data_IF_713780451112
#
_entry.id   IF_713780451112
#
_cell.length_a   1.000
_cell.length_b   1.000
_cell.length_c   1.000
_cell.angle_alpha   90.00
_cell.angle_beta   90.00
_cell.angle_gamma   90.00
#
_symmetry.space_group_name_H-M   'P 1'
#
loop_
_entity.id
_entity.type
_entity.pdbx_description
1 polymer ?
#
# COMPACT_ATOMS: atom_id res chain seq x y z
N UNK A 1 -9.44 -10.16 19.96
CA UNK A 1 -10.13 -9.58 19.24
C UNK A 1 -9.57 -8.88 18.29
N UNK A 2 -9.90 -8.89 16.95
CA UNK A 2 -9.18 -8.25 15.69
C UNK A 2 -9.73 -6.71 16.02
N UNK A 3 -8.83 -5.42 16.03
CA UNK A 3 -8.72 -4.31 16.14
C UNK A 3 -9.26 -3.88 14.68
N UNK A 4 -10.48 -3.25 14.67
CA UNK A 4 -11.80 -2.68 13.83
C UNK A 4 -10.80 -0.95 14.03
N UNK A 5 -10.00 -1.03 12.33
CA UNK A 5 -9.26 0.31 11.98
C UNK A 5 -10.26 1.21 11.94
N UNK A 6 -11.02 2.37 13.17
CA UNK A 6 -12.16 3.16 12.87
C UNK A 6 -11.18 4.40 12.46
N UNK A 7 -11.67 5.23 11.19
CA UNK A 7 -11.34 6.65 10.77
C UNK A 7 -11.75 7.45 11.51
N UNK A 8 -11.54 7.91 12.58
CA UNK A 8 -12.12 9.46 13.60
C UNK A 8 -11.28 10.41 12.91
N UNK A 9 -12.12 11.39 12.75
CA UNK A 9 -11.70 12.70 12.18
C UNK A 9 -12.60 14.40 13.19
N UNK A 10 -12.42 15.21 13.03
CA UNK A 10 -13.24 16.53 12.95
C UNK A 10 -13.36 17.32 12.40
N UNK A 11 -14.51 17.91 12.18
CA UNK A 11 -14.92 18.64 10.88
C UNK A 11 -15.02 20.16 11.81
N UNK A 12 -14.58 21.11 11.33
CA UNK A 12 -14.90 22.46 11.47
C UNK A 12 -15.49 23.26 10.65
N UNK A 13 -16.67 23.72 10.96
CA UNK A 13 -18.06 23.89 10.11
C UNK A 13 -18.28 25.58 10.45
N UNK A 14 -18.53 26.67 9.27
CA UNK A 14 -18.67 27.87 9.38
C UNK A 14 -20.25 27.98 9.54
N UNK A 15 -21.15 27.84 10.33
CA UNK A 15 -22.25 28.37 10.81
C UNK A 15 -22.86 29.82 9.60
N UNK A 16 -22.15 30.88 9.52
CA UNK A 16 -22.87 31.65 8.73
C UNK A 16 -22.61 31.30 7.43
N UNK A 17 -22.00 30.78 6.78
CA UNK A 17 -21.97 30.10 5.78
C UNK A 17 -23.02 28.81 5.45
N UNK A 18 -23.20 28.07 6.30
CA UNK A 18 -23.88 26.81 6.11
C UNK A 18 -25.39 27.49 5.68
N UNK A 19 -25.92 28.22 6.33
CA UNK A 19 -27.48 28.25 6.43
C UNK A 19 -28.38 27.21 6.65
N UNK A 20 -29.28 26.47 5.62
CA UNK A 20 -29.96 26.21 5.76
C UNK A 20 -30.15 24.56 4.98
N UNK A 21 -28.60 24.44 5.22
CA UNK A 21 -27.39 22.90 4.26
C UNK A 21 -27.25 22.11 5.42
N UNK A 22 -26.98 20.83 4.78
CA UNK A 22 -25.74 19.96 5.95
C UNK A 22 -25.18 19.87 5.39
N UNK A 23 -23.76 19.19 6.20
CA UNK A 23 -22.86 18.92 6.04
C UNK A 23 -22.67 16.83 6.15
N UNK A 24 -22.14 16.67 5.02
CA UNK A 24 -21.67 15.40 5.06
C UNK A 24 -20.69 15.03 4.70
N UNK A 25 -20.26 13.50 5.11
CA UNK A 25 -18.47 13.30 4.79
C UNK A 25 -19.12 11.86 4.28
N UNK A 26 -17.95 11.56 2.91
CA UNK A 26 -18.25 10.52 2.56
C UNK A 26 -16.68 9.63 2.97
N UNK A 27 -16.65 8.21 2.99
CA UNK A 27 -15.51 7.71 2.74
C UNK A 27 -15.77 6.58 1.63
N UNK A 28 -15.24 7.23 0.56
CA UNK A 28 -15.39 6.29 -0.63
C UNK A 28 -14.01 5.92 -0.73
N UNK A 29 -14.04 3.91 -1.01
CA UNK A 29 -12.79 3.52 -2.16
C UNK A 29 -13.69 3.13 -2.93
N UNK A 30 -12.22 3.36 -3.99
CA UNK A 30 -12.76 3.10 -5.61
C UNK A 30 -10.95 2.89 -5.98
N UNK A 31 -11.57 1.48 -7.07
CA UNK A 31 -10.32 1.20 -8.02
C UNK A 31 -11.01 2.44 -9.58
N UNK A 32 -9.94 3.24 -9.71
CA UNK A 32 -9.66 4.29 -10.71
C UNK A 32 -8.51 3.27 -11.89
N UNK A 33 -8.58 3.79 -13.37
CA UNK A 33 -7.88 3.38 -14.37
C UNK A 33 -8.23 4.08 -15.47
N UNK A 34 -7.09 4.99 -15.90
CA UNK A 34 -6.98 6.05 -17.01
C UNK A 34 -6.46 7.08 -15.90
N UNK A 35 -6.86 8.43 -16.99
CA UNK A 35 -6.55 10.09 -16.75
C UNK A 35 -8.04 9.88 -15.38
N UNK A 36 -7.18 10.78 -14.88
CA UNK A 36 -8.22 11.71 -13.75
C UNK A 36 -8.86 12.74 -14.23
N UNK A 37 -8.37 13.22 -15.29
CA UNK A 37 -9.05 14.78 -15.92
C UNK A 37 -9.64 14.33 -17.52
N UNK A 38 -9.76 13.50 -17.99
CA UNK A 38 -10.85 13.23 -19.15
C UNK A 38 -12.04 12.59 -18.90
N UNK A 39 -13.10 13.11 -18.52
CA UNK A 39 -14.40 12.29 -18.30
C UNK A 39 -15.21 12.62 -19.48
N UNK A 40 -14.72 12.73 -20.79
CA UNK A 40 -15.76 13.06 -21.86
C UNK A 40 -15.30 12.02 -23.50
N UNK A 41 -14.17 11.80 -23.61
CA UNK A 41 -13.57 10.74 -24.44
C UNK A 41 -12.23 10.08 -24.37
N UNK A 42 -12.30 9.25 -23.82
CA UNK A 42 -11.02 8.32 -23.42
C UNK A 42 -10.50 7.66 -21.91
N UNK A 43 -11.57 6.29 -22.32
CA UNK A 43 -11.40 5.35 -21.46
C UNK A 43 -10.71 5.89 -20.09
N UNK A 44 -11.19 6.80 -19.19
CA UNK A 44 -11.40 6.24 -17.72
C UNK A 44 -12.50 5.71 -17.14
N UNK A 45 -12.10 4.55 -16.03
CA UNK A 45 -13.01 3.90 -15.81
C UNK A 45 -13.02 3.95 -14.15
N UNK A 46 -14.03 3.88 -13.58
CA UNK A 46 -13.74 4.02 -12.06
C UNK A 46 -14.99 3.39 -11.55
N UNK A 47 -14.72 2.63 -10.27
CA UNK A 47 -15.71 1.85 -9.79
C UNK A 47 -15.46 2.03 -8.31
N UNK A 48 -16.74 2.22 -8.09
CA UNK A 48 -16.60 2.28 -6.43
C UNK A 48 -16.87 0.87 -5.68
N UNK A 49 -16.24 0.48 -4.81
CA UNK A 49 -15.88 -0.91 -4.44
C UNK A 49 -16.78 -0.42 -3.28
N UNK A 50 -16.71 0.54 -2.43
CA UNK A 50 -17.39 0.96 -1.36
C UNK A 50 -17.55 2.68 -1.03
N UNK A 51 -18.76 2.64 -0.48
CA UNK A 51 -19.12 3.87 0.26
C UNK A 51 -19.79 3.80 1.28
N UNK A 52 -19.37 4.81 2.09
CA UNK A 52 -20.09 5.38 3.52
C UNK A 52 -20.44 6.90 3.33
N UNK A 53 -21.79 7.06 4.10
CA UNK A 53 -21.92 8.29 4.14
C UNK A 53 -22.33 8.49 5.37
N UNK A 54 -22.11 9.50 6.46
CA UNK A 54 -22.11 9.92 7.81
C UNK A 54 -22.86 11.61 7.53
N UNK A 55 -23.67 12.15 8.26
CA UNK A 55 -24.32 13.23 8.55
C UNK A 55 -23.24 13.78 9.68
N UNK A 56 -22.49 15.15 9.40
CA UNK A 56 -22.05 15.42 10.40
C UNK A 56 -22.12 16.69 11.22
N UNK A 57 -23.63 17.30 10.21
CA UNK A 57 -24.32 18.12 11.06
C UNK A 57 -26.01 17.96 10.00
N UNK A 58 -26.64 18.60 10.69
CA UNK A 58 -27.25 18.41 12.23
C UNK A 58 -27.05 17.02 12.55
N UNK A 59 -25.92 16.69 13.50
CA UNK A 59 -25.89 15.50 14.18
C UNK A 59 -26.87 14.35 14.57
N UNK A 60 -27.47 13.40 14.04
CA UNK A 60 -28.22 12.49 14.31
C UNK A 60 -28.18 12.12 16.08
N UNK A 61 -29.24 11.67 16.39
CA UNK A 61 -29.68 11.34 18.09
C UNK A 61 -28.87 9.66 17.83
N UNK A 62 -29.58 8.75 16.64
CA UNK A 62 -28.88 7.52 16.95
C UNK A 62 -27.42 7.35 16.87
N UNK A 63 -26.43 8.52 16.16
CA UNK A 63 -25.25 8.04 16.02
C UNK A 63 -23.81 8.25 16.78
N UNK A 64 -24.54 8.63 18.42
CA UNK A 64 -23.52 8.91 19.73
C UNK A 64 -22.91 7.82 20.26
N UNK A 65 -21.75 7.43 18.92
CA UNK A 65 -20.48 6.70 19.22
C UNK A 65 -19.83 7.24 19.90
N UNK A 66 -19.23 5.79 21.11
CA UNK A 66 -17.89 7.28 22.00
C UNK A 66 -16.77 7.82 21.29
N UNK A 67 -16.40 9.11 21.56
CA UNK A 67 -15.46 9.81 21.12
C UNK A 67 -14.07 9.18 21.47
N UNK A 68 -13.05 9.46 20.41
CA UNK A 68 -11.97 9.08 20.80
C UNK A 68 -10.77 9.94 21.40
N UNK A 69 -10.18 9.82 21.96
CA UNK A 69 -9.62 10.69 22.82
C UNK A 69 -8.60 11.60 22.27
N UNK A 70 -8.59 11.31 20.59
CA UNK A 70 -8.19 12.89 19.68
C UNK A 70 -9.21 13.71 19.63
N UNK A 71 -10.27 12.85 18.85
CA UNK A 71 -11.56 14.03 19.17
C UNK A 71 -11.62 14.47 20.23
N UNK A 72 -11.89 14.16 21.48
CA UNK A 72 -12.10 14.70 22.80
C UNK A 72 -11.12 15.98 22.57
N UNK A 73 -9.84 15.87 22.28
CA UNK A 73 -8.52 16.78 22.34
C UNK A 73 -8.83 18.16 21.51
N UNK A 74 -9.78 17.67 20.01
CA UNK A 74 -9.80 18.60 18.62
C UNK A 74 -10.74 19.40 19.55
N UNK A 75 -12.09 18.65 20.17
CA UNK A 75 -13.14 19.82 19.81
C UNK A 75 -13.23 20.54 20.84
N UNK A 76 -12.46 20.14 22.15
CA UNK A 76 -11.61 21.15 23.29
C UNK A 76 -10.86 22.40 22.50
N UNK A 77 -9.84 22.13 21.75
CA UNK A 77 -9.03 23.04 21.01
C UNK A 77 -10.00 24.36 20.08
N UNK A 78 -10.99 23.10 19.28
CA UNK A 78 -11.37 24.23 17.91
C UNK A 78 -12.89 24.75 18.05
N UNK A 79 -13.49 24.29 19.69
CA UNK A 79 -14.69 25.10 19.81
C UNK A 79 -15.89 24.73 19.38
N UNK A 80 -16.97 25.04 19.59
CA UNK A 80 -18.18 24.90 19.40
C UNK A 80 -18.90 24.71 18.15
N UNK A 81 -18.00 24.82 16.79
CA UNK A 81 -18.22 24.56 15.72
C UNK A 81 -17.57 23.05 15.05
N UNK A 82 -16.93 22.60 15.98
CA UNK A 82 -16.44 21.20 15.60
C UNK A 82 -17.33 20.24 15.81
N UNK A 83 -17.64 18.94 14.80
CA UNK A 83 -18.54 18.72 14.86
C UNK A 83 -17.21 16.78 14.12
N UNK A 84 -17.26 15.83 15.17
CA UNK A 84 -17.17 14.65 15.36
C UNK A 84 -17.54 13.57 14.00
N UNK A 85 -16.72 12.99 13.14
CA UNK A 85 -17.28 11.96 12.50
C UNK A 85 -16.21 10.68 12.77
N UNK A 86 -17.12 9.44 12.25
CA UNK A 86 -16.31 8.26 12.28
C UNK A 86 -16.87 7.31 11.55
N UNK A 87 -15.64 6.54 10.59
CA UNK A 87 -15.85 5.47 9.77
C UNK A 87 -15.79 4.06 10.49
N UNK A 88 -16.42 3.17 10.04
CA UNK A 88 -15.29 1.83 10.20
C UNK A 88 -14.76 0.87 9.08
N UNK A 89 -14.01 1.31 8.52
CA UNK A 89 -13.59 0.09 7.79
C UNK A 89 -13.74 -1.12 7.62
N UNK A 90 -14.66 -1.66 6.71
CA UNK A 90 -14.84 -3.10 6.36
C UNK A 90 -13.26 -4.29 6.08
N UNK A 91 -13.25 -4.70 6.84
CA UNK A 91 -11.53 -5.79 6.60
C UNK A 91 -11.11 -6.43 5.30
N UNK A 92 -12.69 -7.05 4.97
CA UNK A 92 -12.37 -7.39 3.26
C UNK A 92 -12.14 -6.81 2.17
N UNK A 93 -12.24 -4.97 2.51
CA UNK A 93 -12.02 -4.00 1.00
C UNK A 93 -10.62 -3.92 0.69
N UNK A 94 -9.73 -4.18 -0.54
CA UNK A 94 -8.33 -3.82 -0.70
C UNK A 94 -7.79 -2.77 0.22
N UNK A 95 -6.37 -3.09 0.36
CA UNK A 95 -5.46 -1.80 0.47
C UNK A 95 -5.00 -1.37 -0.46
N UNK A 96 -4.79 0.37 -0.06
CA UNK A 96 -4.35 1.10 -0.69
C UNK A 96 -3.21 0.90 -1.90
N UNK A 97 -3.27 0.47 -3.12
CA UNK A 97 -2.30 0.42 -3.77
C UNK A 97 -2.20 0.67 -5.54
N UNK A 98 -1.54 1.33 -6.24
CA UNK A 98 -0.77 2.35 -7.29
C UNK A 98 -0.63 1.69 -8.26
N UNK A 99 -0.47 1.05 -9.23
CA UNK A 99 0.10 0.71 -10.18
C UNK A 99 0.90 1.55 -11.12
N UNK A 100 2.29 1.82 -11.41
CA UNK A 100 2.79 2.77 -12.66
C UNK A 100 3.31 2.49 -13.96
N UNK A 101 2.64 3.43 -14.79
CA UNK A 101 1.66 3.31 -15.57
C UNK A 101 2.87 2.58 -16.86
N UNK A 102 2.74 1.91 -17.98
CA UNK A 102 3.78 1.33 -18.89
C UNK A 102 4.03 2.37 -19.61
N UNK A 103 5.20 2.17 -20.47
CA UNK A 103 5.72 3.22 -21.53
C UNK A 103 4.16 3.10 -22.76
N UNK A 104 3.67 1.95 -22.84
CA UNK A 104 2.45 1.57 -24.06
C UNK A 104 0.78 2.69 -23.19
N UNK A 105 1.35 2.78 -21.91
CA UNK A 105 -0.01 3.11 -21.06
C UNK A 105 -0.07 4.78 -20.52
N UNK A 106 0.48 5.68 -21.90
CA UNK A 106 1.02 6.80 -21.77
C UNK A 106 -0.44 7.59 -20.73
N UNK A 107 -0.25 8.10 -19.63
CA UNK A 107 -1.07 8.58 -18.29
C UNK A 107 -2.44 7.77 -17.92
N UNK A 108 -2.13 6.19 -17.95
CA UNK A 108 -3.60 5.36 -17.54
C UNK A 108 -2.75 5.33 -15.50
N UNK A 109 -3.08 6.08 -15.05
CA UNK A 109 -3.14 5.59 -13.24
C UNK A 109 -4.28 4.50 -13.03
N UNK A 110 -3.33 3.60 -12.67
CA UNK A 110 -4.51 2.38 -12.26
C UNK A 110 -4.18 1.97 -10.78
N UNK A 111 -5.09 2.12 -10.07
CA UNK A 111 -5.06 1.89 -8.48
C UNK A 111 -6.40 1.51 -7.90
N UNK A 112 -6.66 1.93 -6.27
CA UNK A 112 -7.12 1.67 -5.47
C UNK A 112 -7.20 2.50 -4.40
N UNK A 113 -7.43 3.68 -4.18
CA UNK A 113 -8.03 4.75 -3.66
C UNK A 113 -8.87 5.11 -1.93
N UNK A 114 -8.46 5.09 -1.02
CA UNK A 114 -9.62 6.04 -0.16
C UNK A 114 -9.35 7.59 -0.13
N UNK A 115 -10.75 7.68 -0.30
CA UNK A 115 -11.32 8.90 -0.40
C UNK A 115 -11.97 9.44 0.58
N UNK A 116 -11.79 10.47 1.75
CA UNK A 116 -12.11 11.00 2.76
C UNK A 116 -12.71 12.23 1.66
N UNK A 117 -14.19 12.70 1.62
CA UNK A 117 -15.16 14.04 0.96
C UNK A 117 -15.73 14.84 2.07
N UNK A 118 -15.53 15.72 2.89
CA UNK A 118 -16.21 16.62 2.91
C UNK A 118 -17.16 17.80 2.70
N UNK A 119 -18.43 17.72 2.59
CA UNK A 119 -19.36 18.41 1.83
C UNK A 119 -20.60 19.32 2.10
N UNK A 120 -21.01 20.40 1.69
CA UNK A 120 -22.20 20.97 1.98
C UNK A 120 -22.91 20.85 1.31
N UNK A 121 -24.58 20.31 1.53
CA UNK A 121 -25.38 19.91 0.69
C UNK A 121 -26.76 19.99 1.51
N UNK A 122 -27.78 20.25 0.69
CA UNK A 122 -29.52 20.25 1.13
C UNK A 122 -29.89 18.49 1.38
N UNK A 123 -29.03 17.59 0.45
CA UNK A 123 -29.18 16.68 0.30
C UNK A 123 -28.39 15.39 0.02
N UNK A 124 -28.07 14.09 0.18
CA UNK A 124 -27.06 13.18 0.05
C UNK A 124 -26.92 13.09 -1.60
N UNK A 125 -27.92 12.89 -2.45
CA UNK A 125 -28.02 13.13 -3.50
C UNK A 125 -27.53 14.07 -4.40
N UNK A 126 -27.66 15.11 -3.30
CA UNK A 126 -27.22 16.31 -4.26
C UNK A 126 -26.12 16.05 -4.81
N UNK A 127 -26.13 17.25 -6.20
CA UNK A 127 -24.73 16.92 -7.20
C UNK A 127 -23.52 17.84 -6.44
N UNK A 128 -22.64 17.54 -5.99
CA UNK A 128 -21.42 18.20 -4.98
C UNK A 128 -21.05 18.98 -6.02
N UNK A 129 -21.02 20.00 -5.44
CA UNK A 129 -19.76 20.79 -6.37
C UNK A 129 -18.61 21.53 -5.73
N UNK A 130 -17.56 21.38 -6.44
CA UNK A 130 -16.00 21.44 -6.10
C UNK A 130 -15.72 22.38 -5.19
N UNK A 131 -16.28 23.47 -5.31
CA UNK A 131 -16.44 25.09 -4.29
C UNK A 131 -16.90 24.51 -2.78
N UNK A 132 -17.58 23.67 -3.06
CA UNK A 132 -18.47 23.36 -1.45
C UNK A 132 -18.11 22.03 -0.60
N UNK A 133 -16.69 21.63 -1.60
CA UNK A 133 -16.28 20.23 -1.23
C UNK A 133 -15.05 20.10 -0.66
N UNK A 134 -14.35 19.50 0.74
CA UNK A 134 -12.97 19.36 0.88
C UNK A 134 -12.67 17.99 0.62
N UNK A 135 -11.85 17.08 0.33
CA UNK A 135 -11.63 16.02 -0.43
C UNK A 135 -9.78 15.68 0.19
N UNK A 136 -9.75 14.59 0.57
CA UNK A 136 -8.72 13.88 1.26
C UNK A 136 -8.94 12.53 0.75
N UNK A 137 -7.27 12.20 0.45
CA UNK A 137 -7.15 10.66 0.07
C UNK A 137 -6.05 10.10 1.20
N UNK A 138 -6.36 9.00 1.75
CA UNK A 138 -6.18 8.14 2.73
C UNK A 138 -5.24 6.95 2.19
N UNK A 139 -4.43 6.32 3.13
CA UNK A 139 -4.23 4.96 2.34
C UNK A 139 -4.70 3.78 3.69
N UNK A 140 -5.00 2.80 3.11
CA UNK A 140 -4.98 1.33 3.60
C UNK A 140 -3.83 0.75 3.86
N UNK A 141 -3.06 0.53 4.74
CA UNK A 141 -2.14 -0.55 4.76
C UNK A 141 -2.65 -1.93 5.53
N UNK A 142 -1.44 -2.87 5.15
CA UNK A 142 -1.60 -4.19 5.52
C UNK A 142 -0.97 -4.15 6.45
N UNK A 143 -0.79 -4.74 8.01
CA UNK A 143 0.65 -5.16 8.48
C UNK A 143 0.66 -6.90 8.85
N UNK A 144 1.74 -6.85 9.20
CA UNK A 144 1.95 -8.30 9.11
C UNK A 144 1.32 -8.78 10.27
N UNK A 145 1.16 -10.15 10.30
CA UNK A 145 0.30 -11.37 11.04
C UNK A 145 1.64 -11.25 11.98
N UNK A 146 0.97 -11.64 13.24
CA UNK A 146 1.69 -11.93 14.34
C UNK A 146 2.70 -13.19 14.38
N UNK A 147 2.08 -14.24 13.61
CA UNK A 147 2.83 -15.67 13.47
C UNK A 147 3.58 -15.55 12.11
N UNK A 148 4.57 -15.54 12.16
CA UNK A 148 5.17 -16.12 10.82
C UNK A 148 5.41 -17.82 10.36
N UNK A 149 4.90 -17.76 9.60
CA UNK A 149 4.57 -18.95 9.13
C UNK A 149 6.15 -20.03 8.68
N UNK A 150 5.88 -21.00 7.92
CA UNK A 150 6.46 -22.09 7.78
C UNK A 150 7.70 -21.49 6.74
N UNK A 151 9.22 -22.15 6.97
CA UNK A 151 10.41 -21.69 5.72
C UNK A 151 9.53 -21.55 4.43
N UNK A 152 9.66 -21.39 4.00
CA UNK A 152 9.17 -21.75 2.12
C UNK A 152 10.71 -22.56 1.87
N UNK A 153 10.61 -23.68 1.27
CA UNK A 153 11.26 -24.70 0.19
C UNK A 153 11.02 -25.55 -0.63
N UNK A 154 11.90 -25.35 -1.73
CA UNK A 154 11.61 -25.99 -3.06
C UNK A 154 12.62 -26.68 -3.54
N UNK A 155 12.34 -27.94 -4.10
CA UNK A 155 13.37 -28.65 -5.06
C UNK A 155 13.06 -28.77 -5.94
N UNK A 156 13.71 -29.01 -7.46
CA UNK A 156 13.76 -29.34 -8.67
C UNK A 156 14.81 -30.38 -9.17
N UNK A 157 14.58 -31.34 -9.97
CA UNK A 157 15.64 -32.08 -10.87
C UNK A 157 15.36 -32.13 -12.32
N UNK A 158 16.11 -31.74 -12.40
CA UNK A 158 15.96 -31.90 -14.39
C UNK A 158 17.22 -32.97 -14.49
N UNK A 159 17.06 -33.72 -15.05
CA UNK A 159 17.50 -34.59 -16.56
C UNK A 159 17.77 -34.05 -17.59
N UNK A 160 19.18 -34.39 -18.68
CA UNK A 160 19.25 -33.44 -19.64
C UNK A 160 19.43 -34.93 -20.88
N UNK A 161 19.58 -34.52 -22.23
CA UNK A 161 18.85 -35.56 -23.28
C UNK A 161 20.18 -36.19 -23.12
N UNK A 162 21.44 -36.01 -23.23
CA UNK A 162 22.72 -36.42 -23.30
C UNK A 162 24.00 -36.46 -21.70
N UNK A 163 23.09 -36.86 -20.82
CA UNK A 163 23.61 -37.05 -19.25
C UNK A 163 22.48 -37.99 -19.00
N UNK A 164 23.35 -39.26 -18.74
CA UNK A 164 22.41 -40.37 -17.71
C UNK A 164 22.00 -39.91 -16.11
N UNK A 165 22.51 -38.62 -15.50
CA UNK A 165 22.52 -38.29 -14.28
C UNK A 165 22.17 -36.94 -14.41
N UNK A 166 21.14 -36.40 -13.07
CA UNK A 166 20.70 -35.18 -13.29
C UNK A 166 21.43 -34.20 -12.55
N UNK A 167 20.61 -32.81 -12.57
CA UNK A 167 21.14 -32.11 -11.93
C UNK A 167 19.97 -31.46 -11.09
N UNK A 168 20.18 -31.25 -9.50
CA UNK A 168 19.52 -31.44 -8.23
C UNK A 168 19.37 -29.93 -7.77
N UNK A 169 18.20 -28.93 -7.96
CA UNK A 169 18.61 -27.55 -7.49
C UNK A 169 17.80 -27.70 -6.17
N UNK A 170 18.02 -27.53 -5.01
CA UNK A 170 17.36 -27.30 -3.84
C UNK A 170 17.34 -25.48 -3.37
N UNK A 171 16.11 -24.58 -3.33
CA UNK A 171 16.64 -23.30 -2.48
C UNK A 171 15.30 -23.23 -1.45
N UNK A 172 15.70 -22.42 -0.41
CA UNK A 172 14.87 -22.37 0.64
C UNK A 172 15.31 -20.65 1.26
N UNK A 173 14.31 -20.26 1.77
CA UNK A 173 14.31 -18.80 2.79
C UNK A 173 14.10 -18.82 4.02
N UNK A 174 15.07 -18.01 4.43
CA UNK A 174 14.87 -18.25 6.40
C UNK A 174 13.50 -17.91 6.72
N UNK A 175 12.53 -16.95 6.15
CA UNK A 175 10.80 -16.59 6.35
C UNK A 175 10.37 -16.70 5.44
N UNK A 176 9.01 -16.56 5.45
CA UNK A 176 7.75 -16.67 4.95
C UNK A 176 7.79 -15.41 4.92
N UNK A 177 7.82 -14.58 6.10
CA UNK A 177 7.40 -12.96 6.25
C UNK A 177 8.53 -11.80 6.21
N UNK A 178 8.56 -11.02 5.05
CA UNK A 178 9.53 -10.07 5.34
C UNK A 178 9.05 -8.29 5.75
N UNK A 179 9.63 -7.49 6.38
CA UNK A 179 9.23 -6.45 6.16
C UNK A 179 9.71 -5.61 4.61
N UNK A 180 9.51 -4.47 4.57
CA UNK A 180 9.69 -3.43 4.02
C UNK A 180 11.30 -2.61 4.02
N UNK A 181 12.43 -3.22 3.30
CA UNK A 181 13.79 -2.89 3.89
C UNK A 181 14.50 -3.88 4.46
N UNK A 182 14.29 -5.14 4.75
CA UNK A 182 14.54 -6.22 5.50
C UNK A 182 14.92 -6.61 4.49
N UNK A 183 16.64 -7.49 4.80
CA UNK A 183 17.15 -8.30 3.55
C UNK A 183 16.96 -9.71 3.67
N UNK A 184 16.59 -10.02 2.63
CA UNK A 184 15.96 -11.68 2.14
C UNK A 184 17.18 -12.28 1.94
N UNK A 185 17.56 -13.42 2.86
CA UNK A 185 18.62 -14.76 2.98
C UNK A 185 17.92 -15.58 2.05
N UNK A 186 18.58 -16.50 0.81
CA UNK A 186 18.17 -17.26 0.08
C UNK A 186 19.31 -18.38 0.24
N UNK A 187 19.12 -19.42 0.94
CA UNK A 187 19.81 -20.72 0.53
C UNK A 187 19.31 -21.40 -1.05
N UNK A 188 20.91 -21.46 -1.62
CA UNK A 188 21.11 -22.37 -2.61
C UNK A 188 21.81 -23.52 -2.79
N UNK A 189 20.91 -24.91 -2.71
CA UNK A 189 22.03 -26.26 -2.92
C UNK A 189 21.72 -26.27 -4.29
N UNK A 190 23.04 -26.90 -4.55
CA UNK A 190 22.95 -27.80 -6.08
C UNK A 190 23.83 -29.27 -6.13
N UNK A 191 23.11 -30.01 -6.34
CA UNK A 191 23.51 -31.29 -6.44
C UNK A 191 24.00 -31.53 -8.06
N UNK A 192 25.04 -31.39 -8.46
CA UNK A 192 25.17 -31.88 -9.96
C UNK A 192 25.88 -32.76 -9.95
N UNK A 193 24.96 -34.47 -10.46
CA UNK A 193 25.21 -35.45 -10.94
C UNK A 193 25.68 -35.17 -12.09
N UNK A 194 25.37 -34.37 -13.08
CA UNK A 194 24.92 -33.93 -14.39
C UNK A 194 26.44 -34.19 -15.28
N UNK A 195 26.61 -34.70 -16.29
CA UNK A 195 27.86 -33.94 -17.03
C UNK A 195 28.36 -32.60 -17.44
N UNK A 196 27.24 -31.86 -17.06
CA UNK A 196 27.41 -30.38 -17.42
C UNK A 196 27.48 -29.34 -16.62
N UNK A 197 27.90 -28.40 -16.70
CA UNK A 197 28.79 -27.46 -15.63
C UNK A 197 27.64 -26.32 -15.52
N UNK A 198 27.16 -26.01 -14.81
CA UNK A 198 26.56 -24.59 -14.01
C UNK A 198 27.40 -23.38 -14.27
N UNK A 199 27.16 -22.45 -15.27
CA UNK A 199 28.01 -21.37 -15.77
C UNK A 199 27.88 -19.99 -14.58
N UNK A 200 26.69 -19.97 -14.07
CA UNK A 200 26.12 -18.84 -13.18
C UNK A 200 24.79 -19.12 -12.73
N UNK A 201 25.04 -18.30 -11.13
CA UNK A 201 23.42 -18.77 -10.63
C UNK A 201 23.19 -17.08 -10.73
N UNK A 202 21.52 -16.91 -10.95
CA UNK A 202 20.79 -15.92 -11.05
C UNK A 202 19.82 -15.87 -10.09
N UNK A 203 19.51 -15.21 -9.09
CA UNK A 203 18.49 -14.64 -7.68
C UNK A 203 17.74 -13.30 -8.33
N UNK A 204 16.54 -13.28 -8.54
CA UNK A 204 15.75 -12.65 -8.59
C UNK A 204 14.58 -12.30 -7.61
N UNK A 205 14.16 -11.26 -6.50
CA UNK A 205 12.90 -11.02 -6.32
C UNK A 205 11.85 -10.49 -7.39
N UNK A 206 10.96 -10.40 -7.42
CA UNK A 206 10.13 -10.47 -8.50
C UNK A 206 8.35 -10.38 -7.89
N UNK A 207 8.06 -8.95 -8.47
CA UNK A 207 6.91 -8.61 -7.56
C UNK A 207 6.27 -8.59 -9.04
N UNK A 208 4.46 -9.84 -8.87
CA UNK A 208 3.52 -9.72 -9.75
C UNK A 208 2.32 -8.82 -8.91
N UNK A 209 1.86 -8.44 -9.85
CA UNK A 209 0.72 -7.58 -9.98
C UNK A 209 -0.55 -8.01 -10.91
N UNK A 210 -1.54 -8.87 -10.23
CA UNK A 210 -2.61 -9.07 -11.12
C UNK A 210 -3.93 -7.98 -11.08
N UNK A 211 -4.01 -7.64 -11.97
CA UNK A 211 -5.58 -6.60 -12.18
C UNK A 211 -6.61 -7.70 -12.35
N UNK A 212 -7.23 -7.30 -11.70
CA UNK A 212 -9.06 -8.13 -11.23
C UNK A 212 -9.90 -7.24 -11.72
N UNK A 213 -9.81 -5.98 -12.16
CA UNK A 213 -10.92 -5.44 -12.24
C UNK A 213 -11.03 -4.68 -14.12
N UNK A 214 -11.72 -4.57 -14.68
CA UNK A 214 -12.23 -4.59 -15.74
C UNK A 214 -11.20 -4.90 -16.91
N UNK A 215 -10.22 -4.67 -16.56
CA UNK A 215 -9.29 -5.29 -18.16
C UNK A 215 -8.17 -6.68 -16.92
N UNK A 216 -8.54 -7.79 -17.23
CA UNK A 216 -7.06 -8.70 -16.61
C UNK A 216 -6.34 -8.56 -17.11
N UNK A 217 -4.47 -8.07 -16.45
CA UNK A 217 -3.25 -7.97 -16.99
C UNK A 217 -3.04 -8.51 -15.97
N UNK A 218 -1.72 -9.07 -15.88
CA UNK A 218 -0.40 -9.51 -14.96
C UNK A 218 0.72 -8.18 -15.79
N UNK A 219 1.16 -7.86 -14.39
CA UNK A 219 2.36 -7.23 -14.37
C UNK A 219 3.56 -7.68 -14.04
N UNK A 220 4.97 -8.36 -14.28
CA UNK A 220 5.89 -8.77 -13.81
C UNK A 220 7.28 -7.78 -13.73
N UNK A 221 7.34 -7.48 -12.65
CA UNK A 221 8.71 -6.70 -12.51
C UNK A 221 9.23 -7.21 -11.48
N UNK A 222 11.06 -7.53 -11.84
CA UNK A 222 12.31 -7.97 -11.03
C UNK A 222 12.45 -6.67 -10.20
N UNK A 223 12.16 -6.45 -9.00
CA UNK A 223 12.21 -5.65 -8.00
C UNK A 223 13.87 -5.88 -6.96
N UNK A 224 14.94 -6.97 -6.98
CA UNK A 224 16.09 -6.88 -6.65
C UNK A 224 16.68 -8.31 -7.35
N UNK A 225 17.69 -8.23 -8.13
CA UNK A 225 18.51 -8.87 -8.46
C UNK A 225 19.92 -9.15 -8.46
N UNK A 226 20.69 -10.27 -8.23
CA UNK A 226 21.64 -10.74 -8.19
C UNK A 226 22.45 -11.88 -8.93
N UNK A 227 22.91 -11.29 -9.73
CA UNK A 227 24.06 -12.41 -10.41
C UNK A 227 25.59 -13.07 -10.24
N UNK A 228 25.81 -13.94 -9.95
CA UNK A 228 27.34 -14.42 -9.47
C UNK A 228 27.84 -15.55 -10.52
N UNK A 229 28.77 -14.94 -10.76
CA UNK A 229 29.45 -16.41 -11.48
C UNK A 229 29.83 -17.56 -10.88
N UNK A 230 29.34 -17.74 -9.80
CA UNK A 230 29.55 -18.98 -9.25
C UNK A 230 29.41 -20.49 -9.82
N UNK A 231 30.27 -21.17 -10.14
CA UNK A 231 30.28 -21.94 -11.00
C UNK A 231 30.22 -23.92 -10.32
N UNK A 232 29.61 -24.48 -10.72
CA UNK A 232 29.16 -26.07 -10.62
C UNK A 232 29.45 -26.61 -11.61
N UNK A 233 30.73 -27.19 -10.99
CA UNK A 233 31.49 -28.63 -11.73
C UNK A 233 30.39 -29.88 -12.15
N UNK A 234 30.56 -30.32 -13.11
CA UNK A 234 30.19 -32.03 -13.16
C UNK A 234 30.55 -32.73 -11.84
N UNK A 235 29.58 -33.85 -11.49
CA UNK A 235 29.96 -34.49 -10.32
C UNK A 235 30.43 -33.92 -9.19
N UNK A 236 29.97 -32.74 -8.74
CA UNK A 236 29.89 -31.78 -6.79
C UNK A 236 28.93 -31.18 -7.10
N UNK A 237 28.83 -30.81 -5.46
CA UNK A 237 27.83 -29.96 -5.02
C UNK A 237 28.26 -28.79 -4.89
N UNK A 238 27.35 -27.78 -4.45
CA UNK A 238 27.14 -26.35 -4.41
C UNK A 238 26.29 -26.19 -3.15
N UNK A 239 26.77 -25.26 -2.49
CA UNK A 239 26.11 -24.70 -1.14
C UNK A 239 26.35 -22.84 -0.88
N UNK A 240 25.15 -22.77 -1.13
CA UNK A 240 26.03 -20.89 -0.88
C UNK A 240 24.37 -20.29 -0.37
N UNK A 241 24.78 -19.28 0.31
CA UNK A 241 23.55 -18.49 0.54
C UNK A 241 24.01 -17.12 0.14
N UNK A 242 22.68 -16.50 -0.35
CA UNK A 242 22.90 -15.47 -1.05
C UNK A 242 21.74 -13.77 -0.19
N UNK A 243 22.00 -12.78 -0.39
CA UNK A 243 21.34 -11.82 -0.01
C UNK A 243 20.76 -10.72 -0.84
N UNK A 244 19.43 -10.71 -0.93
CA UNK A 244 18.96 -9.67 -1.82
C UNK A 244 17.74 -8.49 -0.79
N UNK A 245 18.14 -7.00 -0.90
CA UNK A 245 17.09 -6.31 -0.19
C UNK A 245 16.32 -5.54 -1.35
N UNK A 246 14.97 -5.99 -1.47
CA UNK A 246 13.93 -5.57 -2.40
C UNK A 246 13.23 -3.57 -2.12
N UNK A 247 13.81 -2.68 -2.55
CA UNK A 247 13.88 -1.65 -2.34
C UNK A 247 13.21 -0.77 -3.64
N UNK A 248 12.35 0.19 -3.19
CA UNK A 248 11.59 1.10 -4.10
C UNK A 248 12.72 1.81 -4.68
N UNK A 249 13.62 2.34 -3.89
CA UNK A 249 14.47 3.50 -4.40
C UNK A 249 15.36 2.89 -5.32
N UNK A 250 15.62 1.69 -5.66
CA UNK A 250 16.62 0.99 -6.75
C UNK A 250 15.40 0.67 -8.61
N UNK A 251 14.14 0.89 -7.83
CA UNK A 251 13.02 0.39 -9.11
C UNK A 251 11.94 2.00 -9.34
N UNK A 252 12.66 3.04 -8.70
CA UNK A 252 11.75 4.13 -8.96
C UNK A 252 11.49 4.15 -10.87
N UNK A 253 12.44 4.17 -11.00
CA UNK A 253 12.22 4.19 -13.30
C UNK A 253 11.59 3.38 -13.82
N UNK A 254 11.14 1.77 -12.56
CA UNK A 254 10.51 0.53 -13.59
C UNK A 254 9.24 1.04 -13.99
N UNK A 255 8.49 0.47 -14.62
CA UNK A 255 7.10 0.97 -15.07
C UNK A 255 6.38 -0.62 -14.82
N UNK A 256 5.22 -0.49 -14.74
CA UNK A 256 4.05 -1.22 -14.33
C UNK A 256 4.70 -2.27 -12.98
N UNK A 257 5.48 -1.42 -11.82
CA UNK A 257 5.35 -2.00 -10.56
C UNK A 257 4.02 -1.29 -9.58
N UNK A 258 3.46 -2.02 -9.02
CA UNK A 258 2.61 -1.73 -7.83
C UNK A 258 3.29 -1.39 -6.37
N UNK A 259 3.16 -0.18 -6.33
CA UNK A 259 3.48 0.54 -4.92
C UNK A 259 2.21 0.60 -4.03
N UNK A 260 2.23 0.93 -2.70
CA UNK A 260 1.77 1.36 -1.54
C UNK A 260 1.14 2.37 -1.37
N UNK A 261 1.40 3.67 -2.07
CA UNK A 261 1.02 5.13 -2.31
C UNK A 261 1.38 5.74 -3.90
N UNK A 262 1.48 6.92 -3.97
CA UNK A 262 1.81 7.51 -4.91
C UNK A 262 3.81 7.88 -5.09
N UNK A 263 4.07 7.48 -6.50
CA UNK A 263 5.98 7.36 -6.00
C UNK A 263 6.06 8.95 -6.01
N UNK A 264 5.27 10.55 -5.80
CA UNK A 264 5.98 11.89 -5.41
C UNK A 264 6.22 11.66 -3.88
N UNK A 265 5.15 10.57 -3.13
CA UNK A 265 5.22 11.10 -1.71
C UNK A 265 6.89 9.85 -1.30
N UNK A 266 7.10 10.68 -0.34
CA UNK A 266 8.23 10.05 0.50
C UNK A 266 8.42 8.98 1.54
N UNK A 267 7.20 8.75 1.56
CA UNK A 267 6.77 7.43 2.56
C UNK A 267 6.31 6.26 1.43
N UNK A 268 6.33 6.44 0.18
CA UNK A 268 5.85 5.67 -0.36
C UNK A 268 6.78 3.99 -0.45
N UNK A 269 6.29 3.01 -0.41
CA UNK A 269 6.93 1.75 -0.79
C UNK A 269 6.66 1.05 -1.67
N UNK A 270 6.92 -0.09 -2.28
CA UNK A 270 6.60 -1.22 -2.83
C UNK A 270 5.29 -1.88 -2.20
N UNK A 271 4.55 -2.24 -2.96
CA UNK A 271 2.88 -2.74 -2.63
C UNK A 271 3.51 -3.92 -1.52
N UNK A 272 3.08 -3.70 -0.52
CA UNK A 272 2.79 -5.34 0.75
C UNK A 272 1.85 -6.45 -0.26
N UNK A 273 2.30 -7.60 -0.26
CA UNK A 273 1.59 -8.59 -0.37
C UNK A 273 -0.05 -8.66 -0.03
N UNK A 274 -0.97 -8.99 -1.14
CA UNK A 274 -2.43 -8.84 -0.77
C UNK A 274 -2.46 -10.30 -0.15
N UNK A 275 -2.93 -10.44 1.41
CA UNK A 275 -3.31 -11.95 2.17
C UNK A 275 -5.19 -11.80 1.41
N UNK A 276 -5.16 -12.82 0.63
CA UNK A 276 -6.47 -13.40 0.26
C UNK A 276 -7.23 -14.02 1.15
N UNK A 277 -8.39 -13.59 2.40
CA UNK A 277 -9.01 -14.75 3.08
C UNK A 277 -10.00 -15.49 2.25
N UNK A 278 -10.52 -15.27 1.48
CA UNK A 278 -11.42 -15.69 0.88
C UNK A 278 -11.47 -15.59 -0.92
N UNK A 279 -11.31 -16.90 -1.22
CA UNK A 279 -10.98 -16.93 -2.93
C UNK A 279 -11.80 -16.65 -3.73
N UNK A 280 -13.11 -16.31 -3.37
CA UNK A 280 -14.15 -16.25 -4.01
C UNK A 280 -14.47 -14.67 -4.63
N UNK A 281 -13.97 -13.79 -3.82
CA UNK A 281 -14.05 -12.63 -3.79
C UNK A 281 -13.13 -12.35 -4.51
N UNK A 282 -12.02 -12.26 -5.18
CA UNK A 282 -10.71 -11.99 -5.67
C UNK A 282 -11.21 -10.73 -6.59
N UNK A 283 -12.36 -10.73 -7.69
CA UNK A 283 -12.64 -9.00 -8.30
C UNK A 283 -13.09 -7.71 -7.34
N UNK A 284 -13.30 -7.97 -6.20
CA UNK A 284 -13.35 -7.10 -5.08
C UNK A 284 -12.23 -6.31 -4.55
N UNK A 285 -10.79 -7.33 -4.93
CA UNK A 285 -10.04 -7.03 -4.41
C UNK A 285 -9.08 -6.06 -5.77
N UNK A 286 -9.41 -5.86 -6.59
CA UNK A 286 -8.62 -4.60 -7.68
C UNK A 286 -7.61 -4.96 -8.06
N UNK A 287 -6.79 -4.67 -7.56
CA UNK A 287 -4.83 -5.30 -7.37
C UNK A 287 -4.44 -5.95 -6.58
N UNK A 288 -4.31 -7.66 -6.71
CA UNK A 288 -3.08 -8.47 -6.08
C UNK A 288 -2.27 -8.34 -6.27
N UNK A 289 -1.50 -8.40 -5.26
CA UNK A 289 0.35 -8.37 -5.12
C UNK A 289 0.86 -9.19 -4.93
N UNK A 290 2.02 -9.76 -5.26
CA UNK A 290 2.94 -11.31 -4.44
C UNK A 290 4.03 -10.83 -5.40
N UNK A 291 4.79 -11.84 -4.45
CA UNK A 291 6.16 -11.79 -4.49
C UNK A 291 6.84 -13.18 -4.77
N UNK A 292 7.98 -13.05 -5.58
CA UNK A 292 8.29 -14.62 -5.56
C UNK A 292 10.34 -14.46 -5.69
N UNK A 293 10.74 -15.10 -4.91
CA UNK A 293 11.75 -15.09 -5.71
C UNK A 293 12.46 -16.24 -6.41
N UNK A 294 13.03 -15.70 -7.46
CA UNK A 294 13.40 -16.95 -8.63
C UNK A 294 14.94 -17.12 -8.29
N UNK A 295 15.26 -18.46 -7.80
CA UNK A 295 16.88 -19.08 -8.20
C UNK A 295 16.42 -19.79 -9.82
N UNK A 296 18.31 -19.07 -10.65
CA UNK A 296 18.06 -19.64 -12.03
C UNK A 296 19.48 -19.84 -12.47
N UNK A 297 19.64 -21.47 -12.28
CA UNK A 297 20.99 -21.82 -12.75
C UNK A 297 21.08 -21.62 -14.32
N UNK A 298 22.02 -21.19 -14.69
CA UNK A 298 22.74 -21.38 -16.02
C UNK A 298 23.19 -22.33 -16.82
N UNK A 299 23.23 -23.49 -17.23
CA UNK A 299 23.14 -24.59 -17.55
C UNK A 299 24.26 -24.73 -19.13
N UNK A 300 25.88 -25.03 -18.69
CA UNK A 300 26.21 -24.83 -20.58
C UNK A 300 25.32 -26.20 -21.27
N UNK A 301 25.08 -25.46 -22.14
CA UNK A 301 24.06 -26.69 -23.49
C UNK A 301 23.45 -27.02 -23.01
N UNK A 302 22.70 -26.79 -21.66
CA UNK A 302 21.36 -27.90 -21.12
C UNK A 302 19.87 -27.34 -20.97
N UNK A 303 19.75 -25.99 -21.10
CA UNK A 303 18.59 -24.71 -20.71
C UNK A 303 18.83 -24.94 -19.66
N UNK A 304 18.08 -24.14 -19.06
CA UNK A 304 18.64 -23.08 -17.53
C UNK A 304 17.84 -23.93 -16.84
N UNK A 305 17.90 -24.10 -15.71
CA UNK A 305 16.77 -25.09 -14.68
C UNK A 305 16.65 -23.52 -13.27
N UNK A 306 15.40 -23.54 -13.14
CA UNK A 306 14.83 -22.57 -12.21
C UNK A 306 13.86 -23.06 -11.49
N UNK A 307 13.83 -22.34 -10.07
CA UNK A 307 12.62 -22.65 -9.08
C UNK A 307 12.34 -21.03 -8.64
N UNK A 308 10.89 -21.20 -8.41
CA UNK A 308 10.67 -20.11 -7.85
C UNK A 308 9.59 -20.19 -6.39
N UNK A 309 10.03 -19.57 -5.02
CA UNK A 309 9.79 -19.80 -3.81
C UNK A 309 8.71 -18.24 -3.53
N UNK A 310 7.37 -18.79 -3.21
CA UNK A 310 6.35 -17.91 -2.40
C UNK A 310 7.09 -16.57 -1.53
N UNK A 311 6.76 -15.38 -0.96
CA UNK A 311 6.82 -14.94 0.55
C UNK A 311 6.55 -13.60 0.14
N UNK A 312 5.94 -13.19 2.02
CA UNK A 312 5.14 -12.22 2.12
C UNK A 312 5.76 -10.85 2.43
N UNK A 313 5.36 -10.08 1.52
CA UNK A 313 6.22 -8.56 1.89
C UNK A 313 5.27 -7.58 2.72
N UNK A 314 5.51 -7.06 4.40
CA UNK A 314 4.54 -6.39 4.89
C UNK A 314 4.68 -5.00 5.23
N UNK A 315 4.18 -4.17 5.82
CA UNK A 315 4.85 -3.33 6.58
C UNK A 315 4.85 -3.98 8.02
N UNK A 316 5.73 -3.33 8.99
CA UNK A 316 5.94 -3.71 10.46
C UNK A 316 4.74 -3.06 11.34
N UNK A 317 3.97 -4.10 12.16
CA UNK A 317 3.20 -3.47 13.46
C UNK A 317 3.93 -1.93 13.72
N UNK A 318 2.66 -0.73 13.73
CA UNK A 318 3.33 0.27 14.50
C UNK A 318 3.42 -0.57 15.97
N UNK A 319 4.91 -0.36 16.97
CA UNK A 319 4.73 -0.70 18.39
C UNK A 319 4.03 0.12 19.14
N UNK A 320 3.10 -0.35 19.83
CA UNK A 320 2.26 0.13 20.89
C UNK A 320 3.03 0.76 22.07
N UNK A 321 3.57 2.07 22.27
CA UNK A 321 4.00 2.68 22.96
C UNK A 321 3.30 2.49 24.19
N UNK A 322 3.12 1.44 25.49
CA UNK A 322 2.91 2.13 26.67
C UNK A 322 2.63 3.61 27.06
N UNK A 323 1.61 4.07 26.74
CA UNK A 323 1.44 5.55 27.74
C UNK A 323 1.80 5.56 29.07
N UNK A 324 3.30 5.81 29.14
CA UNK A 324 3.85 5.99 30.09
C UNK A 324 4.54 6.93 30.61
N UNK A 325 4.19 7.97 31.41
CA UNK A 325 4.85 9.41 31.87
C UNK A 325 5.39 10.68 30.63
N UNK A 326 5.31 11.76 30.76
CA UNK A 326 5.91 12.94 30.79
C UNK A 326 7.05 13.39 30.59
N UNK A 327 8.11 13.09 29.47
CA UNK A 327 9.69 12.84 29.66
C UNK A 327 9.36 14.02 28.40
N UNK A 328 9.90 15.61 28.82
CA UNK A 328 10.39 16.33 28.06
C UNK A 328 11.79 16.02 27.12
N UNK A 329 11.76 16.39 26.25
CA UNK A 329 12.94 16.81 25.28
C UNK A 329 13.32 15.33 24.67
N UNK A 330 12.76 15.02 23.47
CA UNK A 330 13.37 14.62 22.23
C UNK A 330 12.02 14.00 21.13
N UNK A 331 12.33 15.67 20.20
CA UNK A 331 11.29 14.74 19.38
C UNK A 331 12.00 14.36 18.00
N UNK A 332 11.39 13.03 18.13
CA UNK A 332 11.30 11.72 17.08
C UNK A 332 10.65 12.28 15.77
N UNK A 333 11.09 13.04 14.80
CA UNK A 333 10.44 13.67 14.00
C UNK A 333 9.56 12.42 12.63
N UNK A 334 8.94 12.19 12.38
CA UNK A 334 7.93 10.96 11.54
C UNK A 334 7.10 12.28 10.56
N UNK A 335 7.64 12.62 8.85
CA UNK A 335 7.54 13.31 8.25
C UNK A 335 6.04 12.22 7.68
N UNK A 336 4.99 12.60 8.04
CA UNK A 336 3.65 12.59 7.00
C UNK A 336 3.55 13.85 5.87
N UNK A 337 4.00 13.61 4.86
CA UNK A 337 3.64 14.80 3.92
C UNK A 337 1.98 14.63 3.62
N UNK A 338 1.40 15.83 3.94
CA UNK A 338 0.16 16.33 3.75
C UNK A 338 0.30 16.74 1.86
N UNK A 339 -0.48 16.31 0.95
CA UNK A 339 -0.91 17.27 -0.01
C UNK A 339 -1.38 18.52 0.08
N UNK A 340 -1.30 19.25 0.25
CA UNK A 340 -1.58 20.94 0.20
C UNK A 340 -3.24 21.08 0.73
N UNK A 341 -3.20 21.62 2.04
CA UNK A 341 -4.36 22.56 2.52
C UNK A 341 -5.17 23.29 1.49
N UNK A 342 -6.04 22.96 1.40
CA UNK A 342 -7.28 23.61 0.32
C UNK A 342 -7.97 24.37 0.97
N UNK A 343 -7.79 25.39 1.71
CA UNK A 343 -8.99 26.56 2.21
C UNK A 343 -9.92 26.43 1.18
N UNK A 344 -11.17 25.78 1.24
CA UNK A 344 -12.06 26.77 0.21
C UNK A 344 -12.99 27.00 1.28
N UNK A 345 -13.92 28.14 1.30
CA UNK A 345 -15.27 28.67 1.48
C UNK A 345 -15.56 27.76 2.82
N UNK A 346 -15.33 27.82 3.95
CA UNK A 346 -16.13 27.15 5.06
C UNK A 346 -16.33 26.10 5.80
N UNK A 347 -15.45 25.13 5.23
CA UNK A 347 -15.18 24.11 5.99
C UNK A 347 -13.19 23.58 6.16
N UNK A 348 -12.74 23.33 7.26
CA UNK A 348 -11.73 22.21 7.45
C UNK A 348 -11.93 21.02 8.14
N UNK A 349 -11.51 20.52 7.33
CA UNK A 349 -10.93 18.99 7.30
C UNK A 349 -9.92 18.82 8.10
N UNK A 350 -9.71 18.15 9.56
CA UNK A 350 -8.31 18.53 10.52
C UNK A 350 -8.56 16.88 10.81
N UNK A 351 -7.46 16.12 10.03
CA UNK A 351 -7.21 14.29 10.15
C UNK A 351 -5.23 14.77 10.92
N UNK A 352 -5.35 14.02 12.04
CA UNK A 352 -3.97 14.31 12.71
C UNK A 352 -3.82 12.49 12.91
N UNK A 353 -2.64 11.95 12.17
CA UNK A 353 -2.04 11.00 12.43
C UNK A 353 -0.35 11.45 12.75
N UNK A 354 -0.13 11.97 13.63
CA UNK A 354 1.17 12.45 14.28
C UNK A 354 1.33 14.30 14.45
N UNK A 355 2.01 14.68 15.49
CA UNK A 355 1.99 16.17 15.99
C UNK A 355 3.21 16.71 14.96
N UNK A 356 3.03 18.04 13.92
CA UNK A 356 4.11 19.04 13.67
C UNK A 356 3.32 19.77 12.98
N UNK A 357 2.09 19.54 12.05
CA UNK A 357 1.95 20.97 11.12
C UNK A 357 1.16 21.78 12.39
N UNK A 358 0.03 21.38 12.84
CA UNK A 358 -0.83 22.28 13.54
C UNK A 358 -0.15 23.45 14.37
N UNK A 359 1.02 23.93 14.54
CA UNK A 359 1.73 25.17 14.87
C UNK A 359 1.57 26.56 13.15
N UNK A 360 1.55 25.55 12.54
CA UNK A 360 1.70 26.57 11.06
C UNK A 360 -0.18 27.00 11.06
N UNK A 361 -1.43 26.56 11.38
CA UNK A 361 -2.27 26.85 10.81
C UNK A 361 -2.60 27.72 11.65
N UNK A 362 -2.61 27.41 13.20
CA UNK A 362 -2.75 28.67 13.97
C UNK A 362 -2.10 30.30 14.22
N UNK A 363 -0.65 29.94 13.55
CA UNK A 363 -0.02 31.17 13.25
C UNK A 363 -0.53 31.80 11.59
N UNK A 364 -1.47 31.70 10.91
CA UNK A 364 -2.17 31.94 9.80
C UNK A 364 -3.10 32.81 10.56
N UNK A 365 -3.63 32.70 10.55
CA UNK A 365 -5.23 33.02 12.03
C UNK A 365 -4.27 34.27 12.26
N UNK A 366 -3.19 34.55 13.35
CA UNK A 366 -2.41 36.17 13.47
C UNK A 366 -2.22 36.71 12.14
N UNK A 367 -1.71 36.71 11.19
CA UNK A 367 -1.08 37.09 10.40
C UNK A 367 -1.52 37.71 9.01
N UNK A 368 -3.04 37.26 8.83
CA UNK A 368 -4.17 37.73 8.10
C UNK A 368 -5.03 39.01 8.26
N UNK A 369 -4.94 39.57 9.95
CA UNK A 369 -5.57 40.49 10.77
C UNK A 369 -4.97 42.22 10.74
N UNK A 370 -3.87 42.18 10.29
CA UNK A 370 -3.58 43.44 9.79
C UNK A 370 -2.36 43.93 8.05
N UNK A 371 -3.98 44.55 7.88
CA UNK A 371 -3.58 45.55 6.62
C UNK A 371 -4.78 45.65 5.97
#
# INVERSE_FOLDING_TARGET
MKKINNEDGVLLIDPEYLKDRKVFVTLTCAFRYGREDLDVLGLSFRKDLYISTFQAFPPLPEEHKPLSRLQERLLKKLGQHAHPFNFTIPQNLPCSVTLQPGPEDTGKACGVDFEIRAFCAKSVEEKIHKRNSVRLVIRKVQYAPEKPGPQPMVETTRSFLMSDRSLHLEASLDKELYYHGEPISVNVHVTNNSTKTVKRVKISVRQYADICLFSTAQYKCPVAQVEADDQVSPSSTFCKVYTLTPTLNNNREKRGLALDGKLKHEDTNLASSTIVKDVSNKEVLGILVSYRVKVKLVVSRGGDVSVELPFVLMHPKPSEQPSSRPQSGMYATILFHFDTSYFVSGIILLYLHFYTFLLKMCFLKEKVLFR
#
